data_IF_203055194538
#
_entry.id   IF_203055194538
#
_cell.length_a   1.000
_cell.length_b   1.000
_cell.length_c   1.000
_cell.angle_alpha   90.00
_cell.angle_beta   90.00
_cell.angle_gamma   90.00
#
_symmetry.space_group_name_H-M   'P 1'
#
loop_
_entity.id
_entity.type
_entity.pdbx_description
1 polymer ?
#
# COMPACT_ATOMS: atom_id res chain seq x y z
N UNK A 1 -4.82 25.99 8.44
CA UNK A 1 -4.43 25.14 7.23
C UNK A 1 -4.78 23.43 8.06
N UNK A 2 -5.61 22.23 7.67
CA UNK A 2 -5.61 21.43 8.58
C UNK A 2 -4.96 19.93 7.58
N UNK A 3 -4.38 19.64 8.37
CA UNK A 3 -3.44 18.09 7.86
C UNK A 3 -3.51 17.91 6.64
N UNK A 4 -3.14 17.19 6.11
CA UNK A 4 -2.12 16.59 4.95
C UNK A 4 -1.76 15.27 5.89
N UNK A 5 -2.60 14.14 5.92
CA UNK A 5 -2.08 12.80 6.36
C UNK A 5 -0.93 12.51 5.18
N UNK A 6 0.08 11.72 6.88
CA UNK A 6 1.43 11.81 6.81
C UNK A 6 1.56 10.53 5.55
N UNK A 7 1.06 10.33 4.53
CA UNK A 7 1.62 9.22 3.91
C UNK A 7 1.79 9.10 1.97
N UNK A 8 2.42 10.85 1.95
CA UNK A 8 2.37 11.06 0.56
C UNK A 8 4.28 11.10 0.30
N UNK A 9 5.07 10.38 1.27
CA UNK A 9 6.41 11.58 1.68
C UNK A 9 7.07 9.98 1.89
N UNK A 10 6.80 8.85 0.85
CA UNK A 10 8.15 7.79 0.38
C UNK A 10 8.43 8.02 -0.69
N UNK A 11 7.47 8.67 -1.56
CA UNK A 11 7.82 9.37 -3.11
C UNK A 11 8.35 10.47 -3.34
N UNK A 12 9.54 11.30 -2.66
CA UNK A 12 10.24 11.88 -2.77
C UNK A 12 11.59 11.74 -2.67
N UNK A 13 12.27 10.82 -3.16
CA UNK A 13 13.45 10.35 -3.04
C UNK A 13 14.32 9.37 -4.85
N UNK A 14 12.71 9.34 -5.23
CA UNK A 14 12.68 8.18 -6.34
C UNK A 14 12.07 9.41 -7.47
N UNK A 15 11.55 10.37 -7.71
CA UNK A 15 11.18 11.10 -8.79
C UNK A 15 11.57 12.41 -8.88
N UNK A 16 12.85 13.06 -8.71
CA UNK A 16 13.35 13.96 -8.78
C UNK A 16 14.40 14.33 -10.38
N UNK A 17 14.20 13.15 -11.47
CA UNK A 17 15.14 13.21 -12.64
C UNK A 17 14.24 12.75 -14.01
N UNK A 18 13.10 12.58 -13.64
CA UNK A 18 12.43 12.73 -15.19
C UNK A 18 11.15 13.87 -14.94
N UNK A 19 11.56 14.92 -15.48
CA UNK A 19 10.94 16.40 -15.97
C UNK A 19 11.59 16.67 -17.02
N UNK A 20 10.98 15.85 -18.14
CA UNK A 20 11.36 16.75 -19.54
C UNK A 20 9.85 16.44 -20.48
N UNK A 21 8.38 17.29 -20.91
CA UNK A 21 7.73 18.38 -21.23
C UNK A 21 6.97 17.53 -22.81
N UNK A 22 5.61 17.44 -22.22
CA UNK A 22 4.83 18.24 -23.52
C UNK A 22 3.49 18.23 -22.87
N UNK A 23 2.54 19.18 -23.13
CA UNK A 23 1.68 19.56 -23.56
C UNK A 23 1.42 20.52 -23.87
N UNK A 24 0.11 21.58 -24.66
CA UNK A 24 -0.85 21.10 -25.23
C UNK A 24 -1.25 21.58 -26.51
N UNK A 25 -1.91 20.70 -27.25
CA UNK A 25 -3.40 21.48 -28.12
C UNK A 25 -3.97 21.01 -28.99
N UNK A 26 -5.22 22.00 -28.85
CA UNK A 26 -6.48 21.30 -28.95
C UNK A 26 -7.27 21.43 -30.18
N UNK A 27 -8.12 20.91 -30.49
CA UNK A 27 -9.35 20.78 -31.67
C UNK A 27 -10.19 19.33 -32.05
N UNK A 28 -11.51 19.38 -31.79
CA UNK A 28 -12.61 20.52 -32.65
C UNK A 28 -13.98 19.74 -32.31
N UNK A 29 -14.67 20.61 -32.64
CA UNK A 29 -16.29 20.38 -31.70
C UNK A 29 -16.99 19.45 -32.95
N UNK A 30 -18.00 18.44 -32.18
CA UNK A 30 -18.92 17.91 -33.21
C UNK A 30 -20.41 17.44 -31.88
N UNK A 31 -21.44 17.92 -32.71
CA UNK A 31 -22.62 17.62 -31.11
C UNK A 31 -22.70 16.31 -31.16
N UNK A 32 -23.71 16.36 -29.64
CA UNK A 32 -24.29 15.07 -29.69
C UNK A 32 -25.10 14.74 -29.76
N UNK A 33 -25.94 13.76 -30.32
CA UNK A 33 -27.10 13.11 -30.90
C UNK A 33 -28.26 13.13 -29.38
N UNK A 34 -29.25 13.91 -29.61
CA UNK A 34 -30.73 14.15 -28.88
C UNK A 34 -30.33 13.42 -28.07
N UNK A 35 -30.79 13.63 -26.53
CA UNK A 35 -31.32 12.71 -25.39
C UNK A 35 -33.12 12.44 -25.23
N UNK A 36 -33.47 12.14 -26.35
CA UNK A 36 -34.92 11.54 -26.51
C UNK A 36 -35.25 10.54 -27.46
N UNK A 37 -35.59 9.33 -26.87
CA UNK A 37 -36.06 8.05 -27.65
C UNK A 37 -35.39 6.64 -27.22
N UNK A 38 -35.26 6.39 -25.84
CA UNK A 38 -35.18 4.90 -25.71
C UNK A 38 -35.49 4.55 -23.89
N UNK A 39 -36.53 5.36 -23.42
CA UNK A 39 -36.97 4.98 -22.34
C UNK A 39 -38.67 4.16 -22.43
N UNK A 40 -38.43 3.08 -22.97
CA UNK A 40 -39.26 2.51 -23.14
C UNK A 40 -39.30 0.78 -23.01
N UNK A 41 -39.69 0.05 -21.80
CA UNK A 41 -40.53 -0.82 -22.02
C UNK A 41 -39.22 -2.16 -21.23
N UNK A 42 -38.65 -2.21 -20.29
CA UNK A 42 -38.56 -3.24 -19.30
C UNK A 42 -38.18 -2.81 -17.94
N UNK A 43 -38.87 -3.18 -16.69
CA UNK A 43 -38.12 -2.87 -15.37
C UNK A 43 -36.88 -3.64 -15.57
N UNK A 44 -35.85 -2.95 -15.74
CA UNK A 44 -34.44 -3.01 -15.87
C UNK A 44 -34.17 -3.52 -14.19
N UNK A 45 -33.82 -4.91 -13.94
CA UNK A 45 -33.87 -4.94 -12.01
C UNK A 45 -32.45 -4.00 -11.95
N UNK A 46 -33.18 -2.88 -11.24
CA UNK A 46 -32.27 -1.82 -10.55
C UNK A 46 -30.67 -3.02 -9.99
N UNK A 47 -29.33 -2.60 -10.58
CA UNK A 47 -28.61 -3.46 -10.27
C UNK A 47 -28.40 -3.80 -8.77
N UNK A 48 -28.79 -4.78 -8.26
CA UNK A 48 -29.08 -5.20 -6.79
C UNK A 48 -28.17 -4.85 -5.77
N UNK A 49 -28.51 -3.81 -5.17
CA UNK A 49 -27.57 -2.52 -4.33
C UNK A 49 -27.19 -3.53 -3.60
N UNK A 50 -26.58 -4.58 -3.32
CA UNK A 50 -25.68 -5.28 -2.35
C UNK A 50 -25.17 -4.46 -1.44
N UNK A 51 -25.91 -4.27 -0.23
CA UNK A 51 -25.33 -3.53 0.36
C UNK A 51 -23.99 -3.71 1.17
N UNK A 52 -23.14 -3.15 1.23
CA UNK A 52 -22.12 -3.60 1.32
C UNK A 52 -22.00 -4.06 3.04
N UNK A 53 -22.08 -5.48 3.34
CA UNK A 53 -22.07 -5.56 5.10
C UNK A 53 -21.12 -4.28 5.26
N UNK A 54 -22.16 -3.93 6.85
CA UNK A 54 -21.32 -2.70 7.37
C UNK A 54 -19.70 -3.35 8.18
N UNK A 55 -20.46 -5.14 8.52
CA UNK A 55 -19.01 -5.80 8.68
C UNK A 55 -17.43 -5.49 7.57
N UNK A 56 -17.88 -5.77 6.33
CA UNK A 56 -17.15 -5.68 5.38
C UNK A 56 -15.97 -4.34 5.38
N UNK A 57 -17.16 -2.92 5.36
CA UNK A 57 -16.43 -1.67 5.25
C UNK A 57 -15.05 -1.76 6.71
N UNK A 58 -16.32 -1.76 7.52
CA UNK A 58 -15.44 -1.82 9.20
C UNK A 58 -14.04 -2.92 9.14
N UNK A 59 -14.12 -4.00 8.57
CA UNK A 59 -13.07 -4.77 8.54
C UNK A 59 -11.71 -3.96 7.36
N UNK A 60 -12.43 -3.88 6.35
CA UNK A 60 -11.27 -3.03 5.12
C UNK A 60 -11.00 -1.83 5.66
N UNK A 61 -11.30 -0.69 6.95
CA UNK A 61 -10.84 0.26 7.28
C UNK A 61 -9.59 0.09 8.20
N UNK A 62 -9.90 -1.06 9.12
CA UNK A 62 -9.13 -1.91 9.90
C UNK A 62 -7.40 -2.13 8.98
N UNK A 63 -7.50 -2.59 8.35
CA UNK A 63 -6.65 -3.20 7.42
C UNK A 63 -6.13 -2.27 6.98
N UNK A 64 -6.63 -0.94 6.48
CA UNK A 64 -6.38 0.26 5.83
C UNK A 64 -5.41 0.37 7.28
N UNK A 65 -5.92 0.62 8.54
CA UNK A 65 -4.92 1.87 9.25
C UNK A 65 -3.80 0.27 10.00
N UNK A 66 -3.78 -0.51 9.78
CA UNK A 66 -2.94 -1.82 10.17
C UNK A 66 -1.77 -1.67 8.85
N UNK A 67 -2.17 -1.38 7.89
CA UNK A 67 -0.91 -1.58 6.94
C UNK A 67 -0.34 -0.02 7.04
N UNK A 68 -1.38 0.98 7.44
CA UNK A 68 -0.59 2.29 7.65
C UNK A 68 0.27 2.55 8.82
N UNK A 69 0.10 1.91 10.02
CA UNK A 69 1.16 1.87 11.09
C UNK A 69 1.97 0.78 10.83
N UNK A 70 2.24 -0.13 9.64
CA UNK A 70 3.21 -1.32 9.04
C UNK A 70 4.04 -0.50 8.53
N UNK A 71 3.25 0.44 7.51
CA UNK A 71 4.54 1.23 6.72
C UNK A 71 5.30 2.69 7.74
N UNK A 72 4.94 3.11 8.94
CA UNK A 72 5.53 4.05 9.64
C UNK A 72 6.67 3.10 10.58
N UNK A 73 6.11 2.11 10.76
CA UNK A 73 7.17 1.44 11.70
C UNK A 73 8.46 1.14 10.39
N UNK A 74 8.05 0.17 9.49
CA UNK A 74 9.45 0.11 8.87
C UNK A 74 9.68 1.85 7.81
N UNK A 75 9.19 2.77 7.64
CA UNK A 75 9.83 4.11 7.93
C UNK A 75 11.31 4.33 9.12
N UNK A 76 10.47 3.88 10.15
CA UNK A 76 11.93 4.19 11.39
C UNK A 76 13.54 3.26 10.89
N UNK A 77 13.14 1.93 9.76
CA UNK A 77 14.31 1.41 9.58
C UNK A 77 14.62 2.14 8.20
N UNK A 78 14.31 2.95 7.49
CA UNK A 78 14.98 3.64 6.37
C UNK A 78 15.37 5.04 6.83
N UNK A 79 14.89 5.48 7.92
CA UNK A 79 15.70 6.71 8.45
C UNK A 79 16.79 6.28 9.10
N UNK A 80 17.22 5.42 9.16
CA UNK A 80 18.89 4.76 9.93
C UNK A 80 19.08 4.53 8.32
N UNK A 81 19.71 5.30 7.13
CA UNK A 81 20.20 5.37 6.12
C UNK A 81 21.66 4.66 6.45
N UNK A 82 22.33 4.98 7.06
CA UNK A 82 23.81 4.89 7.90
C UNK A 82 23.77 3.31 8.00
N UNK A 83 22.84 2.65 8.12
CA UNK A 83 22.74 1.18 9.28
C UNK A 83 22.03 0.77 7.86
N UNK A 84 21.57 0.48 7.65
CA UNK A 84 21.02 0.01 6.20
C UNK A 84 21.73 -0.36 5.12
N UNK A 85 22.53 0.87 4.76
CA UNK A 85 23.69 0.75 4.21
C UNK A 85 24.54 0.00 4.18
N UNK A 86 24.64 -0.93 5.49
CA UNK A 86 25.86 -2.03 6.25
C UNK A 86 24.87 -3.22 5.83
N UNK A 87 23.62 -3.61 5.63
CA UNK A 87 22.93 -4.88 5.35
C UNK A 87 23.41 -5.22 4.30
N UNK A 88 23.51 -6.96 4.02
CA UNK A 88 23.80 -7.76 3.28
C UNK A 88 22.82 -7.27 1.74
N UNK A 89 23.47 -7.36 0.78
CA UNK A 89 22.16 -6.57 -0.73
C UNK A 89 21.10 -7.70 -0.56
N UNK A 90 21.06 -8.84 -0.49
CA UNK A 90 19.88 -9.73 -0.52
C UNK A 90 18.96 -9.29 0.66
N UNK A 91 19.25 -9.24 1.90
CA UNK A 91 18.46 -8.42 3.31
C UNK A 91 17.99 -6.71 2.59
N UNK A 92 18.76 -5.90 1.75
CA UNK A 92 18.31 -4.69 1.67
C UNK A 92 17.37 -5.07 0.35
N UNK A 93 17.65 -5.73 -0.58
CA UNK A 93 16.61 -5.98 -1.70
C UNK A 93 15.06 -6.93 -1.50
N UNK A 94 15.17 -7.80 -0.09
CA UNK A 94 13.84 -8.09 0.36
C UNK A 94 13.40 -7.51 1.13
N UNK A 95 14.03 -6.40 1.77
CA UNK A 95 13.43 -4.98 2.34
C UNK A 95 12.70 -4.09 1.88
N UNK A 96 13.47 -3.76 0.54
CA UNK A 96 12.60 -2.54 -0.92
C UNK A 96 11.72 -3.03 -0.85
N UNK A 97 11.77 -4.63 -1.50
CA UNK A 97 10.42 -5.04 -1.86
C UNK A 97 9.51 -5.22 -1.09
N UNK A 98 9.75 -5.77 0.06
CA UNK A 98 8.17 -5.69 0.90
C UNK A 98 7.74 -4.54 1.28
N UNK A 99 8.41 -3.32 0.93
CA UNK A 99 8.22 -2.17 1.10
C UNK A 99 7.07 -1.51 -0.03
N UNK A 100 7.67 -1.77 -1.43
CA UNK A 100 7.22 -1.77 -2.76
C UNK A 100 5.88 -2.39 -2.39
N UNK A 101 5.29 -3.51 -1.96
CA UNK A 101 4.40 -4.47 -1.77
C UNK A 101 3.56 -3.38 -0.24
N UNK A 102 3.49 -3.18 0.47
CA UNK A 102 3.47 -2.38 1.33
C UNK A 102 2.43 -0.88 0.87
N UNK A 103 3.62 -0.50 0.15
CA UNK A 103 2.85 0.51 -0.89
C UNK A 103 2.16 0.58 -1.96
N UNK A 104 2.24 -0.57 -2.10
CA UNK A 104 1.07 -0.98 -3.79
C UNK A 104 -0.24 -1.17 -2.96
N UNK A 105 0.00 -2.01 -1.47
CA UNK A 105 -1.21 -2.03 -1.36
C UNK A 105 -1.98 -0.77 -0.62
N UNK A 106 -1.55 0.35 -0.07
CA UNK A 106 -2.08 1.33 0.48
C UNK A 106 -2.40 2.34 -0.53
N UNK A 107 -1.81 2.06 -1.76
CA UNK A 107 -1.95 3.17 -2.91
C UNK A 107 -3.57 2.68 -3.69
N UNK A 108 -3.72 1.02 -3.46
CA UNK A 108 -5.18 0.38 -3.99
C UNK A 108 -6.09 0.07 -3.31
N UNK A 109 -6.01 0.67 -2.17
CA UNK A 109 -6.99 0.03 -0.44
C UNK A 109 -8.79 0.85 -1.69
N UNK A 110 -8.89 1.90 -2.66
CA UNK A 110 -10.24 1.82 -3.29
C UNK A 110 -10.70 1.13 -4.06
N UNK A 111 -9.55 -0.21 -4.58
CA UNK A 111 -9.97 -1.26 -5.34
C UNK A 111 -10.24 -2.76 -4.01
N UNK A 112 -9.78 -2.27 -2.96
CA UNK A 112 -9.63 -3.17 -2.18
C UNK A 112 -11.08 -4.41 -1.35
N UNK A 113 -12.19 -3.86 -2.11
CA UNK A 113 -13.61 -4.51 -2.19
C UNK A 113 -13.35 -5.48 -3.00
N UNK A 114 -12.66 -5.53 -3.77
CA UNK A 114 -12.38 -6.97 -4.83
C UNK A 114 -11.41 -7.72 -4.33
N UNK A 115 -10.52 -7.27 -3.60
CA UNK A 115 -9.51 -8.25 -3.03
C UNK A 115 -10.27 -9.56 -2.40
N UNK A 116 -9.74 -10.90 -2.35
CA UNK A 116 -10.23 -12.13 -2.37
C UNK A 116 -9.83 -12.00 -0.92
N UNK A 117 -10.28 -13.02 0.08
CA UNK A 117 -10.57 -13.23 1.83
C UNK A 117 -8.74 -13.40 1.92
N UNK A 118 -8.43 -14.34 1.00
CA UNK A 118 -7.36 -14.73 1.41
C UNK A 118 -6.11 -13.46 1.02
N UNK A 119 -6.42 -12.95 -0.07
CA UNK A 119 -5.48 -11.75 -0.29
C UNK A 119 -5.65 -10.89 1.00
N UNK A 120 -6.71 -10.68 1.88
CA UNK A 120 -7.24 -9.85 2.86
C UNK A 120 -6.31 -10.30 4.45
N UNK A 121 -6.37 -11.56 4.63
CA UNK A 121 -6.08 -12.39 5.66
C UNK A 121 -4.40 -12.33 5.40
N UNK A 122 -3.72 -12.15 4.13
CA UNK A 122 -2.16 -12.16 4.08
C UNK A 122 -1.57 -11.53 4.60
N UNK A 123 -2.41 -9.94 3.77
CA UNK A 123 -1.75 -8.90 4.21
C UNK A 123 -1.92 -8.24 5.82
N UNK A 124 -3.03 -9.09 6.42
CA UNK A 124 -3.16 -8.82 7.85
C UNK A 124 -2.22 -9.54 8.70
N UNK A 125 -1.79 -10.95 8.17
CA UNK A 125 -0.59 -11.86 8.71
C UNK A 125 0.23 -10.98 8.39
N UNK A 126 1.08 -10.43 7.71
CA UNK A 126 2.23 -9.56 7.45
C UNK A 126 2.32 -8.40 8.13
N UNK A 127 1.33 -7.59 8.56
CA UNK A 127 0.82 -6.59 9.74
C UNK A 127 1.18 -6.95 10.63
N UNK A 128 0.32 -8.16 11.42
CA UNK A 128 0.53 -9.02 12.44
C UNK A 128 2.65 -9.08 12.65
N UNK A 129 2.85 -9.58 12.30
CA UNK A 129 4.47 -10.15 12.26
C UNK A 129 5.16 -9.19 12.11
N UNK A 130 5.17 -8.08 11.48
CA UNK A 130 5.75 -6.91 11.83
C UNK A 130 5.42 -5.94 12.95
N UNK A 131 4.21 -6.09 13.40
CA UNK A 131 3.77 -5.48 14.76
C UNK A 131 4.44 -6.21 15.87
N UNK A 132 4.96 -7.48 15.76
CA UNK A 132 5.63 -8.89 16.99
C UNK A 132 6.92 -8.45 16.68
N UNK A 133 7.67 -7.06 15.71
CA UNK A 133 9.24 -7.25 15.45
C UNK A 133 9.28 -6.22 16.83
N UNK A 134 9.78 -6.11 17.42
CA UNK A 134 10.29 -5.70 18.86
C UNK A 134 11.74 -4.55 18.01
N UNK A 135 11.30 -3.33 18.22
CA UNK A 135 11.94 -1.88 17.93
C UNK A 135 13.03 -1.43 18.94
N UNK A 136 12.53 -1.68 20.21
CA UNK A 136 13.23 -0.58 21.02
C UNK A 136 13.58 -1.93 22.20
N UNK A 137 14.68 -2.06 22.66
CA UNK A 137 15.40 -2.25 23.74
C UNK A 137 16.24 -1.16 24.15
N UNK A 138 16.20 -0.84 25.07
CA UNK A 138 17.35 -0.17 25.73
C UNK A 138 18.46 -0.40 25.98
N UNK A 139 18.45 -1.41 26.44
CA UNK A 139 19.44 -2.39 27.08
C UNK A 139 21.27 -2.29 26.03
N UNK A 140 20.17 -2.66 24.52
CA UNK A 140 21.30 -3.32 23.49
C UNK A 140 21.86 -1.86 22.71
N UNK A 141 22.73 -1.87 22.19
CA UNK A 141 23.51 -0.84 21.55
C UNK A 141 22.80 -1.20 20.10
N UNK A 142 22.47 0.24 19.75
CA UNK A 142 21.22 0.99 18.33
C UNK A 142 21.98 -0.20 17.17
N UNK A 143 23.31 -0.40 16.97
CA UNK A 143 23.40 -1.29 15.96
C UNK A 143 23.36 -2.97 16.10
N UNK A 144 23.13 -3.17 16.51
CA UNK A 144 22.91 -4.74 17.43
C UNK A 144 21.35 -4.98 16.85
N UNK A 145 20.38 -3.69 17.50
CA UNK A 145 18.77 -4.10 17.48
C UNK A 145 18.68 -3.65 16.28
N UNK A 146 19.40 -3.21 15.63
CA UNK A 146 19.05 -2.59 13.93
C UNK A 146 19.22 -3.71 12.81
N UNK A 147 20.09 -4.50 13.70
CA UNK A 147 20.57 -6.01 12.80
C UNK A 147 19.88 -6.91 12.83
N UNK A 148 19.13 -6.98 14.41
CA UNK A 148 17.66 -8.21 14.98
C UNK A 148 16.45 -7.93 13.81
N UNK A 149 16.51 -6.62 14.26
CA UNK A 149 14.81 -5.88 13.77
C UNK A 149 15.07 -6.29 11.85
N UNK A 150 16.25 -5.92 11.18
CA UNK A 150 16.20 -6.19 9.88
C UNK A 150 17.09 -7.65 9.54
N UNK A 151 17.27 -8.76 10.35
CA UNK A 151 17.69 -9.81 10.14
C UNK A 151 15.50 -10.21 10.28
N UNK A 152 14.77 -10.25 11.40
CA UNK A 152 13.50 -10.44 11.64
C UNK A 152 12.50 -10.20 9.79
N UNK A 153 12.86 -8.78 9.76
CA UNK A 153 11.85 -8.30 8.89
C UNK A 153 12.56 -8.73 7.78
N UNK A 154 13.55 -9.22 6.88
CA UNK A 154 13.65 -9.97 5.76
C UNK A 154 13.14 -11.54 5.95
N UNK A 155 13.37 -12.17 6.88
CA UNK A 155 12.74 -13.31 7.45
C UNK A 155 11.22 -13.43 7.19
N UNK A 156 10.32 -12.27 7.32
CA UNK A 156 9.01 -12.12 6.90
C UNK A 156 8.70 -11.85 5.66
N UNK A 157 9.52 -10.87 4.84
CA UNK A 157 9.65 -10.41 3.51
C UNK A 157 9.71 -11.64 2.68
N UNK A 158 10.47 -12.63 2.67
CA UNK A 158 11.29 -13.72 2.18
C UNK A 158 10.09 -14.75 1.98
N UNK A 159 9.26 -15.09 3.55
CA UNK A 159 7.99 -15.56 2.93
C UNK A 159 7.14 -15.46 2.48
N UNK A 160 7.20 -14.02 1.70
CA UNK A 160 6.55 -14.12 0.21
C UNK A 160 5.01 -13.94 0.40
N UNK A 161 4.55 -13.01 1.32
CA UNK A 161 2.86 -12.92 1.48
C UNK A 161 2.23 -13.03 0.46
N UNK A 162 3.13 -12.18 -0.73
CA UNK A 162 2.14 -11.95 -2.28
C UNK A 162 3.02 -12.62 -3.21
N UNK A 163 3.22 -13.59 -3.24
CA UNK A 163 3.91 -13.68 -4.29
C UNK A 163 2.73 -14.73 -5.39
N UNK A 164 1.26 -14.70 -5.19
CA UNK A 164 0.35 -15.12 -6.04
C UNK A 164 -0.22 -14.28 -6.56
N UNK A 165 -1.05 -13.11 -6.16
CA UNK A 165 -2.43 -12.08 -7.21
C UNK A 165 -2.04 -10.56 -7.26
N UNK A 166 -0.98 -10.03 -6.91
CA UNK A 166 -0.96 -8.41 -7.07
C UNK A 166 -0.11 -8.34 -8.37
N UNK A 167 -0.23 -9.00 -8.94
CA UNK A 167 0.62 -8.47 -10.33
C UNK A 167 -0.23 -8.39 -11.65
#
# INVERSE_FOLDING_TARGET
FPDVPICKKFILQRNLRESRTRSPLPSAQTPPPSLTLWLSIFPLPLPDFKKKSTKEVVSLRILEKKVSTTIERYQAIFNKKYLFELLLGDSQRALHRFTDQLNWVSNNFDKADNWSKQQRDSILWACRCVGTVEFSTKEEPLVKRFRKVTKDLTSIANRGYWTGSFC
#
